data_IF_922948774111
#
_entry.id   IF_922948774111
#
_cell.length_a   1.000
_cell.length_b   1.000
_cell.length_c   1.000
_cell.angle_alpha   90.00
_cell.angle_beta   90.00
_cell.angle_gamma   90.00
#
_symmetry.space_group_name_H-M   'P 1'
#
loop_
_entity.id
_entity.type
_entity.pdbx_description
1 polymer ?
#
# COMPACT_ATOMS: atom_id res chain seq x y z
N UNK A 1 -10.79 21.04 1.23
CA UNK A 1 -9.80 19.83 1.04
C UNK A 1 -9.15 20.83 -0.42
N UNK A 2 -8.59 20.80 -1.12
CA UNK A 2 -7.76 21.18 -2.43
C UNK A 2 -7.75 20.01 -3.02
N UNK A 3 -9.10 19.89 -4.20
CA UNK A 3 -9.12 18.84 -5.22
C UNK A 3 -7.26 18.71 -5.76
N UNK A 4 -6.54 17.85 -5.60
CA UNK A 4 -5.18 18.04 -6.70
C UNK A 4 -5.49 18.17 -7.79
N UNK A 5 -5.36 19.38 -8.42
CA UNK A 5 -5.30 20.60 -9.67
C UNK A 5 -4.74 19.35 -10.72
N UNK A 6 -5.07 18.53 -11.65
CA UNK A 6 -4.48 17.78 -12.44
C UNK A 6 -3.16 18.86 -12.98
N UNK A 7 -1.85 17.99 -12.96
CA UNK A 7 -0.93 18.90 -13.70
C UNK A 7 -0.60 18.60 -14.76
N UNK A 8 -0.61 19.19 -15.97
CA UNK A 8 -0.85 19.16 -17.50
C UNK A 8 0.84 18.57 -18.00
N UNK A 9 0.87 17.96 -18.89
CA UNK A 9 1.96 17.29 -19.39
C UNK A 9 2.09 17.33 -20.97
N UNK A 10 3.01 17.97 -21.49
CA UNK A 10 3.25 17.53 -23.26
C UNK A 10 4.51 17.63 -23.75
N UNK A 11 4.83 16.91 -24.33
CA UNK A 11 6.32 16.75 -24.90
C UNK A 11 6.53 17.99 -25.90
N UNK A 12 5.44 18.61 -26.48
CA UNK A 12 5.75 20.17 -27.04
C UNK A 12 6.18 21.01 -26.32
N UNK A 13 6.52 22.36 -27.16
CA UNK A 13 7.15 23.25 -25.93
C UNK A 13 6.32 24.01 -25.76
N UNK A 14 4.47 24.07 -25.76
CA UNK A 14 3.69 25.08 -25.44
C UNK A 14 1.98 23.92 -25.55
N UNK A 15 1.21 24.84 -24.68
CA UNK A 15 0.06 24.31 -25.12
C UNK A 15 -0.83 25.01 -26.01
N UNK A 16 -1.63 25.24 -27.27
CA UNK A 16 -2.26 25.91 -27.98
C UNK A 16 -3.42 26.74 -27.05
N UNK A 17 -3.17 27.60 -27.23
CA UNK A 17 -5.01 28.61 -26.53
C UNK A 17 -4.47 28.99 -25.23
N UNK A 18 -3.41 28.27 -24.62
CA UNK A 18 -2.62 28.93 -23.31
C UNK A 18 -1.51 29.28 -23.12
N UNK A 19 -1.86 30.47 -22.64
CA UNK A 19 -0.19 31.47 -22.15
C UNK A 19 0.37 31.10 -20.96
N UNK A 20 1.86 31.05 -21.43
CA UNK A 20 2.71 30.60 -20.53
C UNK A 20 3.18 31.68 -19.17
N UNK A 21 2.45 31.91 -18.37
CA UNK A 21 2.93 33.02 -17.19
C UNK A 21 4.12 33.36 -16.70
N UNK A 22 4.78 31.96 -16.24
CA UNK A 22 6.27 31.93 -15.68
C UNK A 22 6.63 30.62 -15.82
N UNK A 23 7.94 30.85 -16.33
CA UNK A 23 9.10 29.39 -16.42
C UNK A 23 9.65 29.47 -14.95
N UNK A 24 9.40 28.25 -14.08
CA UNK A 24 9.56 27.64 -12.91
C UNK A 24 11.35 26.81 -12.69
N UNK A 25 11.63 25.92 -13.72
CA UNK A 25 12.48 25.06 -13.38
C UNK A 25 12.37 24.08 -14.49
N UNK A 26 13.87 23.39 -14.62
CA UNK A 26 14.20 22.12 -15.52
C UNK A 26 13.84 20.97 -14.86
N UNK A 27 13.16 20.38 -14.36
CA UNK A 27 12.92 19.35 -13.82
C UNK A 27 13.24 17.88 -14.24
N UNK A 28 13.73 16.80 -13.28
CA UNK A 28 13.84 15.51 -14.26
C UNK A 28 13.47 14.52 -12.63
N UNK A 29 12.92 13.36 -13.18
CA UNK A 29 13.02 12.10 -11.76
C UNK A 29 13.19 10.92 -12.86
N UNK A 30 14.26 10.09 -12.52
CA UNK A 30 14.78 9.25 -12.62
C UNK A 30 14.21 7.84 -12.20
N UNK A 31 14.08 6.71 -12.41
CA UNK A 31 13.52 5.06 -11.92
C UNK A 31 14.46 4.30 -12.29
N UNK A 32 15.43 3.64 -11.11
CA UNK A 32 15.97 2.79 -11.54
C UNK A 32 15.85 1.43 -11.30
N UNK A 33 16.09 0.10 -12.18
CA UNK A 33 15.79 -1.02 -11.79
C UNK A 33 16.82 -2.13 -12.09
N UNK A 34 16.90 -2.80 -11.27
CA UNK A 34 18.01 -4.02 -11.46
C UNK A 34 17.41 -5.49 -12.13
N UNK A 35 18.81 -5.94 -13.09
CA UNK A 35 18.20 -6.95 -13.49
C UNK A 35 17.81 -8.42 -12.30
N UNK A 36 18.16 -8.27 -11.19
CA UNK A 36 17.16 -9.64 -10.32
C UNK A 36 15.48 -9.39 -10.52
N UNK A 37 15.27 -8.26 -10.61
CA UNK A 37 13.79 -7.81 -10.99
C UNK A 37 13.32 -7.90 -12.09
N UNK A 38 14.09 -8.01 -13.30
CA UNK A 38 13.68 -8.50 -14.76
C UNK A 38 13.61 -10.03 -14.96
N UNK A 39 14.76 -10.57 -14.23
CA UNK A 39 15.73 -11.96 -14.59
C UNK A 39 14.79 -12.92 -13.94
N UNK A 40 14.49 -12.86 -12.98
CA UNK A 40 13.25 -13.64 -11.84
C UNK A 40 12.18 -13.77 -12.92
N UNK A 41 12.30 -12.60 -13.73
CA UNK A 41 10.95 -13.37 -14.97
C UNK A 41 11.14 -13.78 -16.00
N UNK A 42 12.51 -14.27 -16.32
CA UNK A 42 12.71 -14.72 -17.67
C UNK A 42 13.15 -16.23 -17.28
N UNK A 43 13.38 -16.75 -16.38
CA UNK A 43 13.69 -18.05 -15.48
C UNK A 43 11.87 -18.87 -15.22
N UNK A 44 11.01 -18.30 -15.49
CA UNK A 44 9.53 -19.04 -15.53
C UNK A 44 8.89 -19.03 -16.92
N UNK A 45 9.77 -18.55 -18.12
CA UNK A 45 8.76 -18.43 -19.34
C UNK A 45 9.55 -18.65 -20.54
N UNK A 46 10.74 -19.35 -20.19
CA UNK A 46 12.06 -19.87 -21.22
C UNK A 46 10.83 -20.68 -22.46
N UNK A 47 9.96 -21.16 -22.24
CA UNK A 47 9.28 -22.28 -23.32
C UNK A 47 8.26 -21.85 -24.04
N UNK A 48 8.20 -21.72 -25.24
CA UNK A 48 6.74 -21.55 -26.25
C UNK A 48 6.61 -19.71 -26.43
N UNK A 49 7.20 -19.48 -27.56
CA UNK A 49 6.74 -18.06 -28.38
C UNK A 49 7.55 -16.86 -27.52
N UNK A 50 8.60 -16.10 -28.65
CA UNK A 50 8.99 -14.71 -28.89
C UNK A 50 7.81 -13.84 -29.03
N UNK A 51 6.90 -13.99 -28.87
CA UNK A 51 5.88 -12.45 -28.64
C UNK A 51 5.88 -11.68 -27.89
N UNK A 52 5.60 -10.05 -27.47
CA UNK A 52 5.43 -9.63 -26.38
C UNK A 52 4.67 -9.82 -25.48
N UNK A 53 5.74 -10.39 -23.91
CA UNK A 53 5.66 -10.79 -22.55
C UNK A 53 4.90 -9.86 -21.77
N UNK A 54 3.39 -9.53 -21.94
CA UNK A 54 2.68 -8.69 -21.09
C UNK A 54 2.98 -8.05 -19.67
N UNK A 55 3.79 -9.13 -19.03
CA UNK A 55 4.21 -9.25 -17.62
C UNK A 55 5.87 -7.88 -17.75
N UNK A 56 6.57 -7.85 -19.05
CA UNK A 56 7.45 -7.27 -19.41
C UNK A 56 6.96 -5.79 -19.62
N UNK A 57 5.94 -5.44 -20.56
CA UNK A 57 5.17 -4.46 -20.78
C UNK A 57 4.33 -3.98 -19.46
N UNK A 58 3.70 -4.25 -18.50
CA UNK A 58 2.85 -4.14 -17.38
C UNK A 58 4.30 -3.40 -16.59
N UNK A 59 5.20 -3.91 -16.94
CA UNK A 59 6.46 -3.33 -15.67
C UNK A 59 6.59 -2.15 -16.18
N UNK A 60 7.28 -2.16 -17.19
CA UNK A 60 7.78 -1.23 -18.15
C UNK A 60 6.43 0.45 -17.63
N UNK A 61 5.47 0.08 -18.25
CA UNK A 61 3.83 0.84 -17.68
C UNK A 61 4.22 1.23 -16.56
N UNK A 62 4.34 0.12 -15.48
CA UNK A 62 4.94 0.79 -13.79
C UNK A 62 5.30 1.76 -13.60
N UNK A 63 6.66 1.32 -14.12
CA UNK A 63 7.57 2.35 -14.36
C UNK A 63 8.13 3.62 -14.69
N UNK A 64 7.22 3.71 -16.32
CA UNK A 64 6.60 5.07 -16.53
C UNK A 64 6.07 5.81 -15.79
N UNK A 65 4.86 5.21 -15.25
CA UNK A 65 4.17 5.64 -14.35
C UNK A 65 4.63 6.91 -12.94
N UNK A 66 5.69 5.52 -12.28
CA UNK A 66 6.41 5.82 -11.48
C UNK A 66 7.17 7.10 -11.43
N UNK A 67 8.12 7.05 -12.95
CA UNK A 67 8.65 8.41 -13.50
C UNK A 67 8.26 9.26 -13.25
N UNK A 68 6.59 9.71 -14.00
CA UNK A 68 6.12 10.78 -14.38
C UNK A 68 5.13 11.37 -13.24
N UNK A 69 4.63 10.46 -12.46
CA UNK A 69 4.00 10.40 -10.97
C UNK A 69 5.13 11.92 -9.82
N UNK A 70 6.72 10.92 -9.98
CA UNK A 70 7.18 11.94 -9.36
C UNK A 70 7.75 13.22 -9.86
N UNK A 71 7.45 13.24 -11.20
CA UNK A 71 8.01 14.90 -11.75
C UNK A 71 6.92 15.41 -11.68
N UNK A 72 5.62 14.76 -11.74
CA UNK A 72 4.30 15.65 -11.71
C UNK A 72 4.71 16.40 -9.95
N UNK A 73 4.44 15.53 -9.01
CA UNK A 73 5.04 15.76 -7.40
C UNK A 73 6.22 17.22 -7.14
N UNK A 74 6.95 16.89 -7.97
CA UNK A 74 7.62 18.06 -8.18
C UNK A 74 8.01 19.20 -8.39
N UNK A 75 6.94 19.13 -9.59
CA UNK A 75 6.20 20.78 -10.55
C UNK A 75 5.07 21.12 -9.81
N UNK A 76 4.37 20.36 -8.82
CA UNK A 76 3.35 20.85 -7.81
C UNK A 76 4.18 21.63 -7.04
N UNK A 77 5.09 20.80 -6.08
CA UNK A 77 5.77 21.35 -5.19
C UNK A 77 6.49 22.92 -5.87
N UNK A 78 6.99 23.04 -6.69
CA UNK A 78 7.50 24.02 -7.17
C UNK A 78 6.47 25.17 -7.73
N UNK A 79 5.01 24.97 -7.27
CA UNK A 79 4.24 25.52 -7.83
C UNK A 79 3.62 25.82 -9.50
N UNK A 80 3.67 24.95 -10.09
CA UNK A 80 3.76 24.86 -11.18
C UNK A 80 2.08 24.01 -11.33
N UNK A 81 1.57 24.39 -12.78
CA UNK A 81 0.11 23.76 -13.29
C UNK A 81 0.89 23.13 -14.54
N UNK A 82 1.85 22.89 -15.10
CA UNK A 82 1.98 22.25 -16.11
C UNK A 82 3.05 21.94 -16.31
N UNK A 83 3.94 20.99 -17.25
CA UNK A 83 5.11 20.85 -17.71
C UNK A 83 5.38 20.85 -19.33
N UNK A 84 6.32 21.17 -20.02
CA UNK A 84 6.31 21.30 -21.38
C UNK A 84 7.53 20.60 -21.54
N UNK A 85 7.56 20.56 -22.96
CA UNK A 85 8.79 20.13 -23.58
C UNK A 85 9.30 18.71 -22.67
N UNK A 86 8.30 17.67 -22.47
CA UNK A 86 8.57 16.47 -21.95
C UNK A 86 9.36 15.37 -22.31
N UNK A 87 10.19 14.57 -22.38
CA UNK A 87 11.15 14.19 -22.71
C UNK A 87 11.27 12.83 -21.82
N UNK A 88 11.28 11.72 -22.51
CA UNK A 88 11.59 10.62 -21.47
C UNK A 88 12.33 9.53 -22.14
N UNK A 89 13.58 9.04 -21.20
CA UNK A 89 14.49 8.16 -22.07
C UNK A 89 14.66 6.69 -21.10
N UNK A 90 15.17 6.08 -21.96
CA UNK A 90 15.42 4.81 -21.13
C UNK A 90 16.56 4.20 -21.65
N UNK A 91 17.50 4.20 -20.70
CA UNK A 91 18.64 3.68 -20.41
C UNK A 91 18.77 2.03 -19.81
N UNK A 92 19.96 1.86 -20.12
CA UNK A 92 20.63 0.32 -19.78
C UNK A 92 21.84 0.39 -19.32
N UNK A 93 22.45 0.40 -17.66
CA UNK A 93 23.37 0.85 -17.28
C UNK A 93 23.96 -0.95 -16.50
N UNK A 94 24.58 -1.12 -17.16
CA UNK A 94 25.42 -2.61 -16.94
C UNK A 94 27.14 -2.48 -16.28
N UNK A 95 27.15 -3.08 -15.40
CA UNK A 95 28.59 -3.29 -14.88
C UNK A 95 28.49 -4.76 -14.16
N UNK A 96 30.41 -4.94 -14.04
CA UNK A 96 30.22 -6.63 -13.07
C UNK A 96 28.71 -7.35 -13.50
N UNK A 97 28.50 -7.57 -14.38
CA UNK A 97 27.60 -8.56 -14.85
C UNK A 97 25.86 -8.66 -14.11
N UNK A 98 25.87 -7.12 -13.90
CA UNK A 98 24.66 -6.75 -13.93
C UNK A 98 24.39 -6.11 -14.85
N UNK A 99 22.66 -5.70 -15.31
CA UNK A 99 22.35 -4.92 -15.83
C UNK A 99 21.03 -4.08 -15.26
N UNK A 100 20.82 -2.65 -15.41
CA UNK A 100 20.05 -2.08 -14.55
C UNK A 100 19.24 -1.01 -16.21
N UNK A 101 18.09 -1.35 -15.67
CA UNK A 101 17.27 -0.28 -16.73
C UNK A 101 16.80 1.01 -15.98
N UNK A 102 17.34 2.19 -16.41
CA UNK A 102 17.11 3.53 -16.06
C UNK A 102 16.12 4.49 -16.72
N UNK A 103 14.87 4.75 -16.40
CA UNK A 103 13.99 5.56 -16.64
C UNK A 103 13.65 7.24 -16.47
N UNK A 104 14.24 7.71 -17.14
CA UNK A 104 14.36 9.47 -16.65
C UNK A 104 13.62 10.13 -17.60
N UNK A 105 12.82 10.62 -16.86
CA UNK A 105 11.52 11.59 -17.97
C UNK A 105 12.21 12.84 -16.90
N UNK A 106 12.20 14.07 -17.96
CA UNK A 106 12.80 15.11 -17.59
C UNK A 106 11.78 16.41 -18.61
N UNK A 107 11.64 17.62 -18.22
CA UNK A 107 10.73 18.36 -18.61
C UNK A 107 10.65 20.39 -17.95
N UNK A 108 9.99 21.21 -18.68
CA UNK A 108 10.61 22.75 -18.14
C UNK A 108 8.90 22.90 -16.82
N UNK A 109 9.16 22.47 -16.07
CA UNK A 109 7.42 23.52 -15.22
C UNK A 109 7.67 24.91 -15.67
N UNK A 110 5.75 25.28 -15.58
CA UNK A 110 5.32 26.23 -16.19
C UNK A 110 4.34 26.50 -15.51
N UNK A 111 3.81 27.29 -14.93
CA UNK A 111 2.60 28.48 -14.50
C UNK A 111 2.18 28.66 -15.90
N UNK A 112 0.63 27.78 -16.37
CA UNK A 112 0.26 28.53 -17.59
C UNK A 112 -0.99 29.35 -16.74
N UNK A 113 -1.41 30.96 -17.49
CA UNK A 113 -2.28 31.58 -17.14
C UNK A 113 -3.85 31.18 -17.20
N UNK A 114 -4.63 31.70 -16.30
CA UNK A 114 -6.14 30.93 -16.83
C UNK A 114 -6.91 31.80 -17.32
N UNK A 115 -7.20 31.95 -17.99
CA UNK A 115 -8.38 31.95 -19.41
C UNK A 115 -9.17 32.71 -18.06
N UNK A 116 -10.03 33.10 -17.84
CA UNK A 116 -10.84 34.04 -16.70
C UNK A 116 -12.00 34.51 -17.27
N UNK A 117 -12.07 34.35 -18.83
CA UNK A 117 -12.91 35.11 -20.05
C UNK A 117 -13.95 33.74 -20.76
N UNK A 118 -13.98 32.83 -20.04
CA UNK A 118 -14.79 31.57 -20.60
C UNK A 118 -15.77 30.83 -19.51
N UNK A 119 -16.59 31.90 -19.04
CA UNK A 119 -17.66 31.52 -18.30
C UNK A 119 -18.90 32.07 -19.25
N UNK A 120 -19.36 32.18 -20.07
CA UNK A 120 -20.42 31.90 -20.98
C UNK A 120 -20.29 31.31 -22.39
N UNK A 121 -21.67 30.26 -22.71
CA UNK A 121 -21.64 30.11 -24.12
C UNK A 121 -20.93 28.80 -25.13
N UNK A 122 -20.64 27.48 -24.48
CA UNK A 122 -20.56 26.46 -25.98
C UNK A 122 -21.26 25.49 -24.64
N UNK A 123 -22.39 25.03 -24.83
CA UNK A 123 -22.76 23.65 -24.69
C UNK A 123 -21.38 22.78 -25.15
N UNK A 124 -20.41 22.45 -24.57
CA UNK A 124 -19.45 21.62 -25.40
C UNK A 124 -20.06 20.86 -25.78
N UNK A 125 -19.65 20.16 -27.37
CA UNK A 125 -19.92 19.18 -27.69
C UNK A 125 -19.09 17.88 -26.84
N UNK A 126 -20.35 17.38 -25.65
CA UNK A 126 -19.44 16.38 -25.09
C UNK A 126 -19.01 15.27 -25.75
N UNK A 127 -17.90 15.43 -26.82
CA UNK A 127 -17.28 14.36 -27.37
C UNK A 127 -17.17 13.04 -26.45
N UNK A 128 -17.71 11.95 -26.32
CA UNK A 128 -16.72 10.47 -25.94
C UNK A 128 -16.01 10.23 -26.58
N UNK A 129 -14.75 10.38 -26.60
CA UNK A 129 -13.67 9.65 -27.36
C UNK A 129 -13.61 7.63 -27.44
N UNK A 130 -13.82 7.43 -28.72
CA UNK A 130 -14.12 6.20 -29.08
C UNK A 130 -13.38 5.09 -27.80
N UNK A 131 -12.32 5.35 -27.23
CA UNK A 131 -11.20 4.93 -26.39
C UNK A 131 -11.80 4.78 -25.05
N UNK A 132 -12.10 5.88 -24.45
CA UNK A 132 -12.78 6.15 -23.23
C UNK A 132 -14.02 5.50 -23.79
N UNK A 133 -14.85 5.02 -24.34
CA UNK A 133 -16.14 4.15 -24.39
C UNK A 133 -15.61 3.14 -24.39
N UNK A 134 -15.05 1.94 -25.13
CA UNK A 134 -14.41 0.86 -25.30
C UNK A 134 -14.00 0.42 -24.04
N UNK A 135 -12.80 1.71 -23.02
CA UNK A 135 -12.49 0.99 -21.90
C UNK A 135 -13.82 1.12 -21.03
N UNK A 136 -14.33 2.23 -21.10
CA UNK A 136 -15.83 1.48 -19.83
C UNK A 136 -16.72 0.65 -20.03
N UNK A 137 -16.79 0.79 -21.20
CA UNK A 137 -17.86 -0.72 -21.80
C UNK A 137 -17.08 -2.21 -20.93
N UNK A 138 -15.76 -2.10 -21.11
CA UNK A 138 -15.17 -3.68 -20.49
C UNK A 138 -14.67 -3.08 -19.22
N UNK A 139 -14.53 -1.85 -18.68
CA UNK A 139 -14.88 -1.77 -17.11
C UNK A 139 -15.91 -2.80 -16.96
N UNK A 140 -17.11 -2.01 -16.91
CA UNK A 140 -18.49 -2.28 -16.64
C UNK A 140 -18.83 -3.72 -16.73
N UNK A 141 -18.35 -4.54 -17.95
CA UNK A 141 -18.55 -5.82 -18.25
C UNK A 141 -17.91 -6.73 -17.40
N UNK A 142 -16.35 -6.42 -16.82
CA UNK A 142 -15.70 -6.87 -15.78
C UNK A 142 -15.88 -6.63 -14.30
N UNK A 143 -17.23 -5.74 -14.24
CA UNK A 143 -17.39 -5.59 -12.73
C UNK A 143 -18.59 -6.42 -12.70
N UNK A 144 -19.53 -6.37 -13.30
CA UNK A 144 -20.71 -7.69 -13.49
C UNK A 144 -20.03 -9.03 -13.40
N UNK A 145 -19.15 -9.37 -13.72
CA UNK A 145 -17.92 -10.78 -13.82
C UNK A 145 -17.76 -10.87 -12.38
N UNK A 146 -17.30 -9.99 -11.96
CA UNK A 146 -16.85 -9.90 -10.52
C UNK A 146 -17.44 -9.99 -9.52
N UNK A 147 -18.90 -9.25 -9.50
CA UNK A 147 -20.06 -9.47 -8.56
C UNK A 147 -20.33 -11.29 -8.41
N UNK A 148 -19.93 -12.02 -9.17
CA UNK A 148 -20.06 -13.16 -9.47
C UNK A 148 -18.99 -13.92 -8.72
N UNK A 149 -18.62 -15.70 -8.83
CA UNK A 149 -17.52 -15.82 -8.40
C UNK A 149 -16.13 -16.17 -9.28
N UNK A 150 -16.16 -14.80 -10.15
CA UNK A 150 -14.92 -14.61 -10.81
C UNK A 150 -13.87 -14.26 -10.26
N UNK A 151 -12.82 -14.56 -10.70
CA UNK A 151 -11.21 -13.69 -10.31
C UNK A 151 -10.56 -13.23 -11.36
N UNK A 152 -10.22 -11.60 -11.18
CA UNK A 152 -9.39 -11.58 -12.57
C UNK A 152 -8.77 -12.96 -13.37
N UNK A 153 -8.40 -12.53 -14.68
CA UNK A 153 -6.84 -13.13 -15.16
C UNK A 153 -6.35 -12.02 -15.41
N UNK A 154 -5.33 -11.85 -16.61
CA UNK A 154 -4.07 -11.34 -16.98
C UNK A 154 -4.89 -10.46 -17.74
N UNK A 155 -5.60 -10.32 -18.72
CA UNK A 155 -6.57 -9.19 -19.33
C UNK A 155 -6.93 -8.13 -18.80
N UNK A 156 -7.99 -8.84 -17.19
CA UNK A 156 -8.60 -8.12 -16.55
C UNK A 156 -7.50 -7.40 -15.79
N UNK A 157 -6.59 -7.94 -15.47
CA UNK A 157 -6.05 -7.30 -14.86
C UNK A 157 -4.98 -6.06 -15.47
N UNK A 158 -5.00 -6.13 -16.80
CA UNK A 158 -4.10 -4.87 -17.54
C UNK A 158 -5.20 -4.07 -17.71
N UNK A 159 -6.73 -4.25 -17.96
CA UNK A 159 -7.49 -3.38 -17.46
C UNK A 159 -7.75 -2.11 -16.19
N UNK A 160 -7.60 -3.34 -15.05
CA UNK A 160 -7.74 -3.08 -14.14
C UNK A 160 -6.64 -1.36 -13.22
N UNK A 161 -5.57 -1.91 -13.95
CA UNK A 161 -4.46 -1.10 -13.93
C UNK A 161 -4.08 -0.06 -14.29
N UNK A 162 -5.35 0.73 -15.85
CA UNK A 162 -5.01 1.58 -16.56
C UNK A 162 -5.87 2.98 -15.72
N UNK A 163 -7.00 2.74 -15.20
CA UNK A 163 -7.29 3.91 -14.39
C UNK A 163 -7.96 3.13 -12.75
N UNK A 164 -6.71 3.58 -11.94
CA UNK A 164 -7.73 2.75 -10.23
C UNK A 164 -8.62 3.40 -10.01
N UNK A 165 -9.41 2.76 -9.47
CA UNK A 165 -10.84 2.85 -8.75
C UNK A 165 -11.02 2.12 -7.68
N UNK A 166 -11.90 3.04 -6.93
CA UNK A 166 -12.09 2.40 -5.36
C UNK A 166 -12.91 1.38 -5.37
N UNK A 167 -14.20 1.47 -6.24
CA UNK A 167 -15.43 0.60 -6.35
C UNK A 167 -14.83 -0.85 -6.85
N UNK A 168 -13.68 -1.02 -7.57
CA UNK A 168 -13.14 -2.08 -8.32
C UNK A 168 -12.11 -3.06 -7.14
N UNK A 169 -11.51 -1.79 -6.51
CA UNK A 169 -10.35 -1.86 -4.96
C UNK A 169 -11.49 -2.82 -3.99
N UNK A 170 -12.52 -2.35 -3.76
CA UNK A 170 -13.12 -3.17 -2.65
C UNK A 170 -13.50 -4.35 -2.82
N UNK A 171 -14.18 -4.64 -4.61
CA UNK A 171 -14.90 -5.75 -4.81
C UNK A 171 -13.34 -6.82 -5.00
N UNK A 172 -11.98 -6.41 -4.88
CA UNK A 172 -10.96 -7.23 -5.45
C UNK A 172 -10.47 -7.84 -3.89
N UNK A 173 -10.52 -6.98 -2.64
CA UNK A 173 -10.01 -7.05 -1.85
C UNK A 173 -11.48 -7.94 -0.72
N UNK A 174 -12.49 -7.91 -0.89
CA UNK A 174 -13.43 -9.26 -0.65
C UNK A 174 -12.71 -10.52 -1.73
N UNK A 175 -12.73 -9.91 -2.75
CA UNK A 175 -12.01 -11.51 -3.00
C UNK A 175 -11.11 -12.16 -2.83
N UNK A 176 -10.19 -11.20 -2.14
CA UNK A 176 -9.13 -11.63 -1.64
C UNK A 176 -8.86 -12.03 -0.51
N UNK A 177 -9.76 -11.59 0.80
CA UNK A 177 -10.13 -12.10 2.02
C UNK A 177 -10.86 -13.49 1.66
N UNK A 178 -11.37 -14.14 0.66
CA UNK A 178 -12.04 -15.21 0.61
C UNK A 178 -11.03 -16.23 -0.48
N UNK A 179 -10.42 -15.59 -0.93
CA UNK A 179 -8.96 -16.61 -1.33
C UNK A 179 -8.26 -17.27 -0.85
N UNK A 180 -7.82 -16.74 0.26
CA UNK A 180 -7.27 -16.74 1.58
C UNK A 180 -7.65 -18.24 2.35
N UNK A 181 -9.12 -17.76 2.99
CA UNK A 181 -10.04 -18.80 3.78
C UNK A 181 -9.87 -19.99 2.61
N UNK A 182 -10.05 -20.38 1.37
CA UNK A 182 -10.48 -21.44 0.84
C UNK A 182 -8.96 -22.18 0.37
N UNK A 183 -7.99 -22.06 0.87
CA UNK A 183 -6.51 -21.66 0.13
C UNK A 183 -6.97 -21.97 -1.66
N UNK A 184 -7.36 -21.33 -2.30
CA UNK A 184 -7.60 -20.92 -3.79
C UNK A 184 -6.32 -21.05 -4.44
N UNK A 185 -5.92 -22.42 -4.79
CA UNK A 185 -4.39 -22.97 -5.40
C UNK A 185 -4.88 -22.94 -6.89
N UNK A 186 -5.16 -21.41 -7.27
CA UNK A 186 -5.37 -21.41 -9.32
C UNK A 186 -4.67 -20.54 -9.34
N UNK A 187 -4.12 -20.42 -10.66
CA UNK A 187 -3.48 -19.38 -11.67
C UNK A 187 -4.64 -18.01 -11.49
N UNK A 188 -5.38 -17.40 -11.34
CA UNK A 188 -6.37 -16.32 -11.45
C UNK A 188 -5.85 -15.94 -9.47
N UNK A 189 -6.33 -17.20 -8.99
CA UNK A 189 -6.24 -16.35 -7.45
C UNK A 189 -4.91 -16.12 -7.14
N UNK A 190 -3.56 -16.97 -7.60
CA UNK A 190 -2.47 -16.65 -7.70
C UNK A 190 -2.25 -14.98 -8.30
N UNK A 191 -2.67 -14.46 -9.75
CA UNK A 191 -2.83 -13.03 -9.88
C UNK A 191 -3.43 -12.52 -9.04
N UNK A 192 -4.59 -12.69 -8.41
CA UNK A 192 -5.06 -11.77 -7.35
C UNK A 192 -3.94 -11.36 -6.34
N UNK A 193 -3.53 -12.47 -5.44
CA UNK A 193 -2.82 -12.29 -4.72
C UNK A 193 -1.17 -11.18 -4.56
N UNK A 194 -0.81 -11.45 -6.30
CA UNK A 194 0.12 -10.98 -6.40
C UNK A 194 0.43 -9.53 -7.42
N UNK A 195 -1.18 -9.14 -7.80
CA UNK A 195 -1.65 -7.76 -8.48
C UNK A 195 -2.07 -7.03 -7.34
N UNK A 196 -3.36 -7.24 -6.48
CA UNK A 196 -3.91 -6.67 -5.53
C UNK A 196 -3.00 -5.95 -4.74
N UNK A 197 -1.65 -6.06 -4.08
CA UNK A 197 -0.53 -5.20 -3.38
C UNK A 197 -0.25 -3.75 -4.30
N UNK A 198 0.26 -4.36 -5.41
CA UNK A 198 0.88 -3.34 -6.53
C UNK A 198 -0.44 -2.54 -6.42
N UNK A 199 -1.82 -2.96 -6.88
CA UNK A 199 -3.02 -1.91 -7.44
C UNK A 199 -3.08 -1.25 -5.96
N UNK A 200 -3.05 -1.29 -4.72
CA UNK A 200 -3.35 -0.61 -3.43
C UNK A 200 -1.97 0.01 -3.27
N UNK A 201 -0.65 -0.33 -3.74
CA UNK A 201 0.35 0.91 -3.65
C UNK A 201 0.11 1.79 -4.73
N UNK A 202 -0.76 1.41 -5.90
CA UNK A 202 -0.63 2.63 -7.44
C UNK A 202 -1.35 3.52 -6.88
N UNK A 203 -2.37 3.76 -5.95
CA UNK A 203 -3.41 4.40 -5.34
C UNK A 203 -3.28 5.15 -4.52
N UNK A 204 -2.64 4.58 -3.30
CA UNK A 204 -1.77 5.38 -2.38
C UNK A 204 -2.59 6.70 -1.67
N UNK A 205 -3.39 6.86 -1.58
CA UNK A 205 -4.51 7.66 -1.26
C UNK A 205 -4.65 7.40 0.32
N UNK A 206 -5.05 8.32 0.81
CA UNK A 206 -5.63 8.37 2.64
C UNK A 206 -6.65 7.55 2.74
N UNK A 207 -7.37 8.07 2.01
CA UNK A 207 -8.51 6.94 2.07
C UNK A 207 -8.89 6.19 1.80
N UNK A 208 -8.34 5.09 0.96
CA UNK A 208 -8.09 4.14 0.51
C UNK A 208 -7.11 3.45 1.57
N UNK A 209 -5.85 3.87 2.17
CA UNK A 209 -5.13 3.26 4.02
C UNK A 209 -6.32 3.33 4.82
N UNK A 210 -7.08 4.23 5.04
CA UNK A 210 -8.04 4.31 6.19
C UNK A 210 -9.10 3.11 5.94
N UNK A 211 -9.57 2.95 4.65
CA UNK A 211 -10.41 1.95 3.95
C UNK A 211 -9.59 0.53 4.38
N UNK A 212 -8.30 -0.09 4.17
CA UNK A 212 -8.02 -0.98 4.65
C UNK A 212 -7.67 -1.37 6.08
N UNK A 213 -7.37 -0.14 6.41
CA UNK A 213 -7.41 -0.43 8.18
C UNK A 213 -8.65 -0.84 8.66
N UNK A 214 -9.88 -0.23 8.08
CA UNK A 214 -11.05 -0.32 8.45
C UNK A 214 -11.50 -1.72 8.43
N UNK A 215 -10.85 -2.43 7.11
CA UNK A 215 -11.10 -3.52 7.06
C UNK A 215 -10.51 -4.81 7.87
N UNK A 216 -9.46 -4.73 8.31
CA UNK A 216 -8.64 -5.30 9.36
C UNK A 216 -9.43 -5.55 10.67
N UNK A 217 -10.40 -4.49 11.05
CA UNK A 217 -11.03 -4.50 12.58
C UNK A 217 -11.85 -5.73 12.14
N UNK A 218 -12.44 -5.97 10.69
CA UNK A 218 -13.44 -7.19 11.02
C UNK A 218 -12.78 -8.56 10.08
N UNK A 219 -11.70 -8.34 9.59
CA UNK A 219 -10.31 -9.60 9.36
C UNK A 219 -9.23 -9.68 9.47
N UNK A 220 -8.37 -10.36 9.86
CA UNK A 220 -7.10 -10.18 10.45
C UNK A 220 -6.08 -10.50 9.54
N UNK A 221 -6.70 -11.44 8.30
CA UNK A 221 -5.79 -11.61 7.00
C UNK A 221 -5.38 -10.68 6.20
N UNK A 222 -6.16 -9.63 6.48
CA UNK A 222 -5.65 -8.30 5.37
C UNK A 222 -4.56 -8.00 6.17
N UNK A 223 -4.18 -8.26 7.10
CA UNK A 223 -2.03 -8.43 7.60
C UNK A 223 -1.20 -8.50 6.46
N UNK A 224 -1.66 -9.09 5.51
CA UNK A 224 -0.86 -9.87 4.88
C UNK A 224 -1.14 -8.55 3.11
N UNK A 225 -2.18 -7.88 3.23
CA UNK A 225 -2.40 -7.21 2.07
C UNK A 225 -1.80 -5.94 2.58
N UNK A 226 -1.50 -5.50 3.39
CA UNK A 226 -1.26 -4.15 4.44
C UNK A 226 0.21 -4.54 4.16
N UNK A 227 1.09 -5.29 4.65
CA UNK A 227 2.32 -6.02 4.12
C UNK A 227 3.32 -5.92 3.00
N UNK A 228 2.19 -6.96 2.09
CA UNK A 228 2.18 -6.73 0.82
C UNK A 228 2.45 -5.36 -0.02
N UNK A 229 1.89 -4.48 0.47
CA UNK A 229 1.10 -3.31 -0.20
C UNK A 229 2.49 -2.44 0.43
N UNK A 230 2.94 -2.32 1.38
CA UNK A 230 3.59 -1.49 2.29
C UNK A 230 3.26 -0.21 2.59
N UNK A 231 2.01 -0.28 3.15
CA UNK A 231 1.11 0.88 3.46
C UNK A 231 1.03 0.90 4.82
N UNK A 232 2.04 0.31 5.85
CA UNK A 232 2.39 0.89 6.98
C UNK A 232 1.87 2.27 7.97
N UNK A 233 0.75 2.35 8.69
CA UNK A 233 0.49 3.55 9.24
C UNK A 233 0.62 3.42 10.87
N UNK A 234 1.47 3.95 11.79
CA UNK A 234 1.80 3.65 12.66
C UNK A 234 0.21 4.96 13.76
N UNK A 235 -0.36 5.66 13.49
CA UNK A 235 -1.23 6.25 13.71
C UNK A 235 -2.78 5.48 13.80
N UNK A 236 -2.84 4.85 12.40
CA UNK A 236 -4.06 3.97 12.37
C UNK A 236 -4.10 2.99 12.96
N UNK A 237 -2.26 1.70 13.67
CA UNK A 237 -2.02 1.30 14.69
C UNK A 237 -2.41 1.43 15.93
N UNK A 238 -2.34 2.84 16.22
CA UNK A 238 -2.70 3.62 17.54
C UNK A 238 -4.28 3.76 18.07
N UNK A 239 -5.26 3.64 16.94
CA UNK A 239 -6.40 3.94 16.39
C UNK A 239 -6.88 2.13 17.12
N UNK A 240 -6.57 1.33 15.96
CA UNK A 240 -6.76 -0.23 16.51
C UNK A 240 -6.57 -0.17 18.02
N UNK A 241 -5.79 -0.62 18.45
CA UNK A 241 -5.80 -0.62 19.54
C UNK A 241 -6.56 0.13 20.93
N UNK A 242 -6.53 1.51 20.68
CA UNK A 242 -7.72 2.22 21.55
C UNK A 242 -9.17 1.53 21.09
N UNK A 243 -9.52 1.28 19.84
CA UNK A 243 -10.97 0.33 19.86
C UNK A 243 -10.59 -1.33 19.67
N UNK A 244 -9.78 -1.64 21.36
CA UNK A 244 -9.71 -2.98 21.15
C UNK A 244 -9.08 -4.32 20.74
N UNK A 245 -8.76 -3.61 19.60
CA UNK A 245 -7.79 -4.81 18.60
C UNK A 245 -6.69 -5.03 18.50
N UNK A 246 -6.33 -4.96 19.85
CA UNK A 246 -4.72 -5.47 19.91
C UNK A 246 -3.96 -6.32 18.97
N UNK A 247 -4.35 -7.67 18.90
CA UNK A 247 -3.91 -8.41 18.27
C UNK A 247 -3.45 -8.29 16.48
N UNK A 248 -4.79 -7.48 15.95
CA UNK A 248 -4.75 -6.74 14.79
C UNK A 248 -3.89 -5.82 14.23
N UNK A 249 -3.65 -5.25 15.67
CA UNK A 249 -2.03 -3.78 15.43
C UNK A 249 -1.29 -4.64 15.61
N UNK A 250 -0.73 -5.67 16.59
CA UNK A 250 0.57 -6.35 16.63
C UNK A 250 0.80 -7.06 15.94
N UNK A 251 0.06 -7.68 14.78
CA UNK A 251 0.42 -8.54 13.84
C UNK A 251 0.73 -7.80 12.71
N UNK A 252 0.29 -6.36 12.77
CA UNK A 252 1.01 -5.22 11.87
C UNK A 252 2.12 -5.28 12.05
N UNK A 253 3.08 -4.48 13.09
CA UNK A 253 3.88 -4.10 13.37
C UNK A 253 5.24 -4.17 12.49
N UNK A 254 5.32 -5.94 12.37
CA UNK A 254 5.98 -6.54 10.67
C UNK A 254 5.91 -5.63 9.18
N UNK A 255 4.54 -4.84 9.49
CA UNK A 255 4.88 -4.09 7.61
C UNK A 255 5.59 -3.13 8.13
N UNK A 256 5.85 -2.43 6.78
CA UNK A 256 6.91 -1.44 6.15
C UNK A 256 6.31 -0.26 5.46
N UNK A 257 7.05 0.94 5.06
CA UNK A 257 6.33 1.89 3.76
C UNK A 257 7.74 2.42 3.30
N UNK A 258 7.52 2.55 2.33
CA UNK A 258 8.72 2.93 1.45
C UNK A 258 9.68 4.12 1.64
N UNK A 259 8.75 5.10 2.83
CA UNK A 259 9.55 5.63 3.55
C UNK A 259 9.46 6.28 4.70
N UNK A 260 9.54 7.12 5.38
CA UNK A 260 9.15 7.72 6.90
C UNK A 260 9.42 8.77 6.92
N UNK A 261 8.63 9.42 7.78
CA UNK A 261 8.60 11.41 8.39
C UNK A 261 8.92 10.99 9.63
N UNK A 262 9.29 12.44 10.53
CA UNK A 262 9.35 12.67 11.62
C UNK A 262 8.28 12.33 12.39
N UNK A 263 7.11 13.01 11.64
CA UNK A 263 5.54 12.61 12.02
C UNK A 263 5.15 11.01 12.31
N UNK A 264 6.07 10.28 11.36
CA UNK A 264 5.63 8.84 11.71
C UNK A 264 6.31 8.44 12.69
N UNK A 265 7.44 9.25 12.73
CA UNK A 265 8.06 8.48 13.97
C UNK A 265 7.74 8.79 15.51
N UNK A 266 7.77 9.65 15.53
CA UNK A 266 6.55 10.14 16.94
C UNK A 266 5.31 9.35 17.06
N UNK A 267 4.16 9.07 16.05
CA UNK A 267 3.50 7.83 16.48
C UNK A 267 3.65 6.41 16.53
N UNK A 268 5.43 6.00 15.94
CA UNK A 268 5.34 4.90 16.32
C UNK A 268 5.95 4.72 17.71
N UNK A 269 6.62 6.08 18.26
CA UNK A 269 7.19 6.29 19.66
C UNK A 269 5.92 6.23 20.48
N UNK A 270 4.50 6.45 20.14
CA UNK A 270 3.20 6.68 20.92
C UNK A 270 2.89 5.31 21.19
N UNK A 271 3.00 4.53 19.90
CA UNK A 271 2.62 3.05 19.64
C UNK A 271 3.18 2.12 20.93
N UNK A 272 4.57 2.22 21.11
CA UNK A 272 5.34 1.84 21.90
C UNK A 272 5.22 2.07 23.17
N UNK A 273 4.78 3.19 23.69
CA UNK A 273 4.12 3.71 24.76
C UNK A 273 2.83 2.97 25.12
N UNK A 274 2.15 2.88 24.58
CA UNK A 274 0.73 2.52 24.65
C UNK A 274 0.96 1.02 24.58
N UNK A 275 1.68 -0.09 24.37
CA UNK A 275 2.13 -1.43 24.07
C UNK A 275 2.84 -1.71 25.59
N UNK A 276 3.56 -0.81 25.49
CA UNK A 276 4.23 -0.96 27.16
C UNK A 276 3.00 -0.88 28.40
N UNK A 277 2.44 0.25 27.94
CA UNK A 277 1.51 0.32 29.34
C UNK A 277 -0.04 -0.28 28.97
N UNK A 278 -0.51 -1.34 28.46
CA UNK A 278 -1.71 -2.39 28.39
C UNK A 278 -1.95 -2.73 29.56
N UNK A 279 -3.26 -2.55 29.78
CA UNK A 279 -4.14 -3.10 31.21
C UNK A 279 -4.16 -4.29 30.77
N UNK A 280 -4.11 -4.67 32.10
CA UNK A 280 -4.57 -6.07 32.44
C UNK A 280 -6.07 -6.62 31.84
N UNK A 281 -6.24 -7.64 31.37
CA UNK A 281 -7.41 -8.08 30.67
C UNK A 281 -7.65 -9.42 31.49
N UNK A 282 -6.66 -10.01 31.94
CA UNK A 282 -6.98 -11.45 33.13
C UNK A 282 -6.73 -10.11 34.17
N UNK A 283 -6.96 -11.29 35.74
CA UNK A 283 -6.56 -10.88 36.87
C UNK A 283 -5.56 -11.91 38.02
N UNK A 284 -5.20 -11.03 39.04
CA UNK A 284 -4.38 -12.00 39.61
C UNK A 284 -5.77 -12.18 41.28
N UNK A 285 -6.03 -13.43 41.29
CA UNK A 285 -6.93 -14.01 41.97
C UNK A 285 -6.30 -14.82 43.69
N UNK A 286 -6.93 -14.91 44.65
CA UNK A 286 -6.81 -15.57 45.73
C UNK A 286 -7.76 -16.87 46.01
N UNK A 287 -6.88 -18.16 45.47
CA UNK A 287 -7.18 -19.39 45.84
C UNK A 287 -7.35 -20.04 46.77
N UNK A 288 -8.11 -20.07 47.93
CA UNK A 288 -7.96 -21.28 49.18
C UNK A 288 -7.80 -22.22 49.15
N UNK A 289 -6.73 -22.92 49.88
CA UNK A 289 -6.19 -24.58 49.32
C UNK A 289 -7.23 -25.19 51.02
N UNK A 290 -7.49 -26.16 50.80
CA UNK A 290 -8.18 -27.31 51.79
C UNK A 290 -7.74 -27.25 52.96
N UNK A 291 -6.07 -26.88 53.10
CA UNK A 291 -4.86 -27.64 54.45
C UNK A 291 -3.78 -26.39 54.09
N UNK A 292 -4.00 -25.54 53.73
CA UNK A 292 -3.14 -24.60 53.37
C UNK A 292 -3.27 -22.60 53.18
N UNK A 293 -2.02 -22.31 53.56
CA UNK A 293 -2.59 -20.27 53.16
C UNK A 293 -2.80 -20.31 51.81
N UNK A 294 -3.58 -19.10 51.63
CA UNK A 294 -4.60 -18.82 50.33
C UNK A 294 -2.96 -18.34 49.03
N UNK A 295 -3.34 -18.81 48.10
CA UNK A 295 -1.69 -18.51 47.10
C UNK A 295 -2.50 -17.55 46.24
N UNK A 296 -2.02 -16.27 45.39
CA UNK A 296 -2.12 -15.98 44.73
C UNK A 296 -2.11 -16.81 43.43
N UNK A 297 -3.55 -16.45 42.69
CA UNK A 297 -2.79 -17.26 41.03
C UNK A 297 -3.24 -16.42 39.72
N UNK A 298 -2.60 -16.34 38.77
CA UNK A 298 -2.99 -15.50 37.90
C UNK A 298 -3.88 -16.49 36.97
N UNK A 299 -5.10 -15.64 36.64
CA UNK A 299 -6.05 -15.84 35.78
C UNK A 299 -6.17 -15.31 33.97
N UNK A 300 -5.79 -15.72 33.39
CA UNK A 300 -5.40 -15.43 32.20
C UNK A 300 -6.22 -15.16 31.30
N UNK A 301 -6.74 -14.12 30.02
CA UNK A 301 -7.71 -13.44 29.71
C UNK A 301 -9.02 -14.74 29.26
N UNK A 302 -8.46 -15.73 28.99
CA UNK A 302 -9.91 -17.40 28.81
C UNK A 302 -9.94 -17.79 30.02
N UNK A 303 -9.62 -17.05 31.14
CA UNK A 303 -10.05 -17.89 32.65
C UNK A 303 -9.10 -19.22 33.02
N UNK A 304 -8.25 -18.96 31.97
CA UNK A 304 -7.54 -20.28 32.71
C UNK A 304 -6.47 -19.99 34.26
N UNK A 305 -6.81 -20.94 34.91
CA UNK A 305 -5.95 -20.41 36.12
C UNK A 305 -4.57 -21.14 36.01
N UNK A 306 -3.34 -20.30 35.93
CA UNK A 306 -2.13 -20.66 36.43
C UNK A 306 -1.28 -20.35 37.85
N UNK A 307 -0.19 -20.42 37.71
CA UNK A 307 0.48 -20.07 38.81
C UNK A 307 1.45 -18.93 38.63
N UNK A 308 1.63 -17.97 39.76
CA UNK A 308 1.79 -16.63 39.69
C UNK A 308 3.00 -16.41 39.03
N UNK A 309 3.87 -17.40 39.26
CA UNK A 309 5.38 -17.20 38.64
C UNK A 309 5.29 -17.63 37.09
N UNK A 310 4.18 -18.06 36.33
CA UNK A 310 3.89 -18.01 35.12
C UNK A 310 3.77 -16.45 34.37
N UNK A 311 4.57 -16.27 33.37
CA UNK A 311 4.07 -14.83 32.39
C UNK A 311 3.16 -15.71 31.68
N UNK A 312 3.26 -16.61 31.13
CA UNK A 312 2.31 -17.22 30.18
C UNK A 312 1.59 -18.29 30.58
N UNK A 313 0.31 -18.15 30.05
CA UNK A 313 -0.84 -19.34 30.29
C UNK A 313 -0.22 -20.46 29.24
N UNK A 314 -0.20 -21.64 30.46
CA UNK A 314 0.22 -22.70 30.30
C UNK A 314 -0.48 -23.87 29.75
N UNK A 315 -1.96 -23.80 29.78
CA UNK A 315 -2.92 -24.31 29.14
C UNK A 315 -2.71 -24.63 27.70
N UNK A 316 -3.50 -25.68 27.28
CA UNK A 316 -2.89 -25.92 25.36
C UNK A 316 -3.86 -25.15 24.71
N UNK A 317 -2.47 -24.87 23.48
CA UNK A 317 -3.10 -23.71 22.87
C UNK A 317 -3.32 -22.00 23.54
N UNK A 318 -3.36 -21.70 24.51
CA UNK A 318 -3.89 -20.60 25.15
C UNK A 318 -2.29 -19.23 24.81
N UNK A 319 -1.21 -19.89 25.69
CA UNK A 319 -0.29 -18.96 25.71
C UNK A 319 -0.14 -17.31 25.67
N UNK A 320 -1.14 -16.78 26.88
CA UNK A 320 -1.76 -15.49 26.57
C UNK A 320 -1.02 -15.03 28.18
N UNK A 321 -0.68 -13.82 27.85
CA UNK A 321 -0.16 -13.40 29.12
C UNK A 321 -1.81 -12.38 29.90
N UNK A 322 -0.98 -12.09 31.28
CA UNK A 322 -2.12 -11.34 31.62
C UNK A 322 -2.96 -10.10 30.80
N UNK A 323 -1.95 -9.16 30.11
CA UNK A 323 -2.21 -8.51 28.76
C UNK A 323 -3.03 -8.54 27.96
N UNK A 324 -3.45 -10.32 27.47
CA UNK A 324 -3.56 -10.92 26.47
C UNK A 324 -2.69 -11.15 25.19
N UNK A 325 -1.07 -10.66 25.48
CA UNK A 325 -0.62 -11.05 24.58
C UNK A 325 0.37 -12.63 24.73
N UNK A 326 0.81 -13.08 23.47
CA UNK A 326 1.75 -14.25 23.44
C UNK A 326 3.08 -13.88 23.44
N UNK A 327 4.02 -15.38 23.86
CA UNK A 327 5.81 -15.00 23.61
C UNK A 327 5.53 -13.84 22.58
N UNK A 328 5.29 -14.63 20.97
CA UNK A 328 5.45 -13.94 19.72
C UNK A 328 5.05 -12.81 19.62
N UNK A 329 4.47 -12.12 20.06
CA UNK A 329 3.37 -11.11 20.44
C UNK A 329 4.36 -9.69 20.99
N UNK A 330 5.12 -10.94 21.94
CA UNK A 330 6.18 -9.61 22.33
C UNK A 330 7.78 -9.74 21.71
N UNK A 331 7.76 -10.78 20.62
CA UNK A 331 8.69 -10.72 19.74
C UNK A 331 8.85 -9.73 18.57
N UNK A 332 7.50 -9.65 18.35
CA UNK A 332 7.17 -8.59 17.34
C UNK A 332 7.06 -6.97 17.52
N UNK A 333 6.87 -6.95 18.92
CA UNK A 333 7.25 -5.53 19.78
C UNK A 333 8.58 -5.43 19.82
N UNK A 334 9.09 -6.19 20.14
CA UNK A 334 10.84 -5.80 20.29
C UNK A 334 11.32 -5.43 19.70
N UNK A 335 11.29 -6.43 17.98
CA UNK A 335 11.30 -5.76 16.45
C UNK A 335 11.10 -4.28 16.30
N UNK A 336 9.59 -4.04 16.49
CA UNK A 336 9.53 -2.57 16.42
C UNK A 336 9.96 -1.62 17.18
N UNK A 337 10.37 -1.95 18.28
CA UNK A 337 11.11 -1.37 18.63
C UNK A 337 12.80 -0.77 18.35
N UNK A 338 13.03 -1.92 18.10
CA UNK A 338 14.18 -1.94 17.62
C UNK A 338 14.42 -1.27 16.31
N UNK A 339 13.34 -1.06 15.44
CA UNK A 339 13.35 -0.23 14.24
C UNK A 339 13.10 1.12 14.13
N UNK A 340 12.12 1.62 15.69
CA UNK A 340 12.21 2.75 15.50
C UNK A 340 12.98 3.61 16.38
N UNK A 341 13.73 2.77 16.94
CA UNK A 341 15.29 3.17 17.85
C UNK A 341 16.34 3.81 16.93
N UNK A 342 15.86 2.89 15.73
CA UNK A 342 17.07 2.64 14.55
C UNK A 342 16.76 4.20 13.80
N UNK A 343 15.37 4.43 13.48
CA UNK A 343 14.43 5.14 12.88
C UNK A 343 15.30 6.80 13.06
N UNK A 344 14.89 7.02 14.75
CA UNK A 344 15.68 8.03 15.39
C UNK A 344 17.05 8.24 15.53
N UNK A 345 17.61 7.57 15.16
CA UNK A 345 19.35 7.76 15.32
C UNK A 345 19.21 8.19 13.60
N UNK A 346 18.65 8.05 12.50
CA UNK A 346 18.50 7.95 11.16
C UNK A 346 18.04 10.02 11.08
N UNK A 347 16.96 10.31 11.86
CA UNK A 347 16.66 11.42 11.93
C UNK A 347 17.70 12.35 12.61
N UNK A 348 18.38 11.85 13.34
CA UNK A 348 19.21 12.69 14.27
C UNK A 348 20.60 13.01 13.20
#
# INVERSE_FOLDING_TARGET
MRSFKEVLLTTTNNFEGLEIEKYLDVMSSNVVIGTNVLSDFGASFTDFFGGFSNSYQNKLNLIYTEAISALKKKALNAGANAIIGLRIDFDEISGKGKSMFMISACGTAVVLKKNTNELNSSTSHIEVALEDLEYQVKFDMLLKKLEKAYLPDEEDWNLIFIRPNETMLNILIEKYIKAIDVNYDSEKGSLLRENLPIYVKSMQSKSVIEMIYTKLEENIQIVQLIKSSKIFDPKLLNNLINKGKLKEAVCCLPADKDSYSQEDLIEMNNLIHLLENLPNKGSIEQVKQLLSKSKDKYVCPNKHINDIDLQFCTDNECGLDIKGLTANDYTLIENFKIITKTLEKLFT
#
